data_IF_046653885929
#
_entry.id   IF_046653885929
#
_cell.length_a   1.000
_cell.length_b   1.000
_cell.length_c   1.000
_cell.angle_alpha   90.00
_cell.angle_beta   90.00
_cell.angle_gamma   90.00
#
_symmetry.space_group_name_H-M   'P 1'
#
loop_
_entity.id
_entity.type
_entity.pdbx_description
1 polymer ?
#
# COMPACT_ATOMS: atom_id res chain seq x y z
N UNK A 1 -40.14 0.43 -19.47
CA UNK A 1 -39.65 1.56 -18.98
C UNK A 1 -39.00 1.91 -20.68
N UNK A 2 -39.25 3.58 -20.61
CA UNK A 2 -38.46 3.94 -21.80
C UNK A 2 -37.40 4.46 -21.76
N UNK A 3 -36.46 3.93 -22.06
CA UNK A 3 -34.34 4.08 -21.72
C UNK A 3 -34.21 5.53 -22.36
N UNK A 4 -33.39 6.19 -21.50
CA UNK A 4 -33.09 7.75 -21.82
C UNK A 4 -32.00 8.03 -22.15
N UNK A 5 -31.81 8.65 -22.99
CA UNK A 5 -30.37 8.72 -23.33
C UNK A 5 -29.25 8.93 -22.02
N UNK A 6 -28.47 8.21 -22.21
CA UNK A 6 -26.78 8.67 -20.78
C UNK A 6 -26.41 10.14 -21.16
N UNK A 7 -26.22 11.08 -19.89
CA UNK A 7 -25.54 11.80 -19.77
C UNK A 7 -23.63 11.19 -20.53
N UNK A 8 -23.19 12.38 -20.75
CA UNK A 8 -21.64 12.10 -21.68
C UNK A 8 -20.88 11.44 -20.25
N UNK A 9 -20.86 11.72 -18.96
CA UNK A 9 -20.44 11.19 -18.07
C UNK A 9 -20.71 9.42 -17.83
N UNK A 10 -21.76 9.30 -17.86
CA UNK A 10 -22.46 8.24 -17.70
C UNK A 10 -22.44 6.99 -18.54
N UNK A 11 -21.86 7.39 -19.60
CA UNK A 11 -22.24 6.53 -21.05
C UNK A 11 -21.90 4.45 -20.18
N UNK A 12 -22.09 4.15 -21.46
CA UNK A 12 -21.97 2.34 -21.25
C UNK A 12 -20.22 2.31 -20.86
N UNK A 13 -19.74 1.34 -19.86
CA UNK A 13 -17.98 1.44 -19.49
C UNK A 13 -17.37 2.63 -18.63
N UNK A 14 -17.88 4.14 -18.43
CA UNK A 14 -17.76 4.67 -17.44
C UNK A 14 -17.45 3.81 -16.02
N UNK A 15 -16.21 4.36 -15.95
CA UNK A 15 -15.41 4.08 -14.73
C UNK A 15 -15.95 5.15 -13.50
N UNK A 16 -16.25 4.80 -12.35
CA UNK A 16 -16.15 5.57 -10.61
C UNK A 16 -15.94 5.19 -9.55
N UNK A 17 -15.20 5.88 -9.12
CA UNK A 17 -14.06 5.37 -7.89
C UNK A 17 -15.64 5.86 -6.94
N UNK A 18 -15.84 4.86 -6.33
CA UNK A 18 -16.55 4.23 -4.81
C UNK A 18 -15.80 5.31 -3.56
N UNK A 19 -16.58 5.54 -2.08
CA UNK A 19 -15.92 6.16 -1.40
C UNK A 19 -15.34 4.74 0.02
N UNK A 20 -15.81 3.61 -0.94
CA UNK A 20 -16.13 2.07 0.39
C UNK A 20 -15.57 0.96 -0.73
N UNK A 21 -16.32 0.73 -1.50
CA UNK A 21 -15.52 -0.32 -2.29
C UNK A 21 -15.22 -0.26 -3.89
N UNK A 22 -14.23 0.59 -3.60
CA UNK A 22 -12.96 0.51 -4.83
C UNK A 22 -14.11 1.18 -5.84
N UNK A 23 -13.73 0.96 -7.49
CA UNK A 23 -14.67 1.42 -8.44
C UNK A 23 -15.25 0.30 -9.20
N UNK A 24 -16.74 1.12 -9.75
CA UNK A 24 -17.72 0.44 -10.22
C UNK A 24 -17.67 0.66 -12.06
N UNK A 25 -18.08 -0.06 -12.70
CA UNK A 25 -18.58 0.53 -14.21
C UNK A 25 -19.94 0.43 -14.59
N UNK A 26 -20.14 1.09 -15.21
CA UNK A 26 -21.54 1.74 -15.96
C UNK A 26 -21.84 0.69 -16.85
N UNK A 27 -22.74 -0.39 -16.72
CA UNK A 27 -23.16 -1.42 -17.84
C UNK A 27 -24.11 -0.54 -18.63
N UNK A 28 -25.43 -0.19 -17.95
CA UNK A 28 -26.38 0.46 -18.74
C UNK A 28 -26.92 1.41 -17.98
N UNK A 29 -27.34 2.23 -18.66
CA UNK A 29 -27.91 3.43 -17.95
C UNK A 29 -29.87 4.04 -19.08
N UNK A 30 -30.75 3.18 -17.78
CA UNK A 30 -31.95 3.63 -17.94
C UNK A 30 -32.51 4.85 -17.50
N UNK A 31 -32.51 5.44 -16.58
CA UNK A 31 -32.76 6.72 -16.08
C UNK A 31 -31.66 7.54 -15.15
N UNK A 32 -31.82 8.54 -14.46
CA UNK A 32 -31.81 9.43 -13.63
C UNK A 32 -31.65 8.31 -12.28
N UNK A 33 -32.19 7.80 -12.01
CA UNK A 33 -32.81 6.89 -11.08
C UNK A 33 -32.26 5.39 -10.94
N UNK A 34 -32.00 5.04 -12.28
CA UNK A 34 -31.78 3.79 -12.52
C UNK A 34 -30.69 3.68 -13.36
N UNK A 35 -29.42 3.43 -12.96
CA UNK A 35 -28.27 2.85 -13.64
C UNK A 35 -27.75 1.81 -13.28
N UNK A 36 -27.44 0.80 -14.18
CA UNK A 36 -26.80 -0.52 -14.03
C UNK A 36 -25.54 -0.36 -13.67
N UNK A 37 -24.35 -0.83 -12.29
CA UNK A 37 -23.30 -0.60 -12.63
C UNK A 37 -22.90 -2.09 -12.03
N UNK A 38 -21.78 -2.80 -12.59
CA UNK A 38 -20.90 -3.32 -11.67
C UNK A 38 -20.02 -3.43 -11.04
N UNK A 39 -19.48 -3.98 -10.00
CA UNK A 39 -18.68 -3.56 -9.13
C UNK A 39 -17.07 -4.51 -9.80
N UNK A 40 -16.10 -3.63 -9.89
CA UNK A 40 -14.49 -3.92 -10.66
C UNK A 40 -14.23 -5.21 -9.71
N UNK A 41 -14.15 -5.25 -7.99
CA UNK A 41 -13.88 -5.78 -7.02
C UNK A 41 -14.48 -7.36 -6.80
N UNK A 42 -15.73 -7.00 -6.95
CA UNK A 42 -16.72 -8.40 -6.43
C UNK A 42 -17.43 -9.25 -8.32
N UNK A 43 -17.45 -8.54 -9.20
CA UNK A 43 -18.42 -8.18 -10.16
C UNK A 43 -20.42 -8.50 -9.85
N UNK A 44 -20.06 -8.03 -8.97
CA UNK A 44 -21.88 -7.67 -8.03
C UNK A 44 -22.29 -6.68 -8.96
N UNK A 45 -23.66 -7.37 -9.64
CA UNK A 45 -24.50 -6.22 -10.73
C UNK A 45 -25.38 -5.01 -9.83
N UNK A 46 -25.83 -3.69 -9.81
CA UNK A 46 -26.72 -3.26 -8.99
C UNK A 46 -27.16 -2.42 -9.85
N UNK A 47 -28.72 -1.73 -9.28
CA UNK A 47 -29.22 -0.63 -10.01
C UNK A 47 -28.91 0.66 -9.00
N UNK A 48 -28.37 1.72 -8.83
CA UNK A 48 -28.34 2.45 -8.27
C UNK A 48 -28.59 3.79 -9.35
N UNK A 49 -29.50 5.18 -8.41
CA UNK A 49 -29.12 6.49 -9.13
C UNK A 49 -27.99 7.20 -9.36
N UNK A 50 -27.96 8.22 -10.23
CA UNK A 50 -27.18 8.56 -11.00
C UNK A 50 -26.57 9.61 -9.75
N UNK A 51 -27.32 10.30 -9.14
CA UNK A 51 -26.83 11.32 -7.97
C UNK A 51 -25.97 10.48 -6.85
N UNK A 52 -25.98 9.35 -6.63
CA UNK A 52 -25.28 8.35 -5.77
C UNK A 52 -23.92 7.62 -6.41
N UNK A 53 -24.20 7.75 -7.63
CA UNK A 53 -22.89 7.22 -8.31
C UNK A 53 -21.35 8.15 -8.53
N UNK A 54 -22.55 9.37 -8.94
CA UNK A 54 -21.45 10.48 -8.94
C UNK A 54 -20.98 11.26 -7.63
N UNK A 55 -21.39 11.01 -6.54
CA UNK A 55 -21.16 11.02 -4.89
C UNK A 55 -20.09 9.67 -4.53
N UNK A 56 -20.33 9.10 -5.17
CA UNK A 56 -19.56 8.00 -4.51
C UNK A 56 -19.67 7.12 -3.52
N UNK A 57 -21.20 7.39 -3.12
CA UNK A 57 -22.25 6.75 -1.90
C UNK A 57 -22.41 5.60 -2.24
N UNK A 58 -22.30 4.63 -3.27
CA UNK A 58 -22.49 3.14 -3.46
C UNK A 58 -22.35 1.98 -2.76
N UNK A 59 -22.34 1.20 -2.54
CA UNK A 59 -22.60 0.30 -1.39
C UNK A 59 -22.71 -1.29 -1.56
N UNK A 60 -21.74 -1.85 -1.80
CA UNK A 60 -22.25 -3.25 -2.49
C UNK A 60 -22.22 -3.98 -1.15
N UNK A 61 -23.36 -5.03 -0.98
CA UNK A 61 -23.88 -5.76 0.65
C UNK A 61 -23.46 -6.72 0.58
N UNK A 62 -22.50 -7.43 -0.59
CA UNK A 62 -21.82 -8.44 -0.69
C UNK A 62 -20.60 -8.38 0.03
N UNK A 63 -20.12 -7.54 -0.20
CA UNK A 63 -19.10 -7.19 0.92
C UNK A 63 -18.72 -6.41 2.05
N UNK A 64 -17.97 -6.10 2.70
CA UNK A 64 -18.13 -4.92 3.76
C UNK A 64 -17.01 -4.14 3.23
N UNK A 65 -17.20 -2.40 3.65
CA UNK A 65 -16.74 -1.50 3.70
C UNK A 65 -15.23 -1.52 3.04
N UNK A 66 -14.09 -2.60 3.89
CA UNK A 66 -13.05 -2.13 3.54
C UNK A 66 -12.75 -3.34 2.67
N UNK A 67 -13.41 -3.75 1.61
CA UNK A 67 -13.20 -4.45 0.52
C UNK A 67 -12.48 -3.88 -0.68
N UNK A 68 -11.85 -2.60 -0.31
CA UNK A 68 -10.44 -1.61 -1.36
C UNK A 68 -9.15 -2.11 -1.16
N UNK A 69 -8.86 -2.82 0.14
CA UNK A 69 -7.36 -3.25 0.10
C UNK A 69 -7.44 -5.07 -0.68
N UNK A 70 -9.05 -5.80 -1.05
CA UNK A 70 -8.91 -6.75 -1.95
C UNK A 70 -8.19 -6.82 -3.16
N UNK A 71 -7.21 -7.66 -3.37
CA UNK A 71 -6.13 -7.50 -4.33
C UNK A 71 -4.72 -6.95 -4.23
N UNK A 72 -4.49 -5.96 -2.95
CA UNK A 72 -3.35 -6.01 -2.54
C UNK A 72 -2.35 -7.34 -2.09
N UNK A 73 -1.38 -6.90 -2.53
CA UNK A 73 0.20 -8.02 -2.31
C UNK A 73 0.92 -7.03 -1.38
N UNK A 74 1.04 -8.80 -0.66
CA UNK A 74 2.04 -7.84 0.75
C UNK A 74 3.20 -9.21 1.13
N UNK A 75 4.92 -8.75 1.08
CA UNK A 75 5.27 -9.90 1.16
C UNK A 75 5.68 -9.67 2.98
N UNK A 76 5.21 -10.93 3.34
CA UNK A 76 5.48 -11.75 4.37
C UNK A 76 6.35 -12.55 4.79
N UNK A 77 7.58 -12.08 6.31
CA UNK A 77 8.60 -13.03 6.19
C UNK A 77 8.52 -14.24 6.65
N UNK A 78 7.50 -14.59 7.24
CA UNK A 78 7.14 -16.15 7.22
C UNK A 78 6.51 -17.20 6.42
N UNK A 79 4.89 -16.31 5.87
CA UNK A 79 4.50 -16.51 4.26
C UNK A 79 4.95 -16.94 2.75
N UNK A 80 5.95 -15.27 2.93
CA UNK A 80 6.22 -14.93 1.43
C UNK A 80 4.80 -13.88 0.83
N UNK A 81 4.78 -14.50 0.01
CA UNK A 81 4.15 -13.10 -1.23
C UNK A 81 2.42 -13.74 -0.79
N UNK A 82 1.80 -12.57 0.10
CA UNK A 82 0.58 -12.96 0.33
C UNK A 82 -0.52 -11.79 -0.55
N UNK A 83 -1.28 -12.09 -0.87
CA UNK A 83 -2.87 -11.40 -1.71
C UNK A 83 -3.78 -11.21 -0.86
N UNK A 84 -4.32 -10.48 -1.19
CA UNK A 84 -5.66 -10.12 -0.11
C UNK A 84 -7.00 -10.54 -1.19
N UNK A 85 -7.34 -11.79 -1.09
CA UNK A 85 -8.35 -11.83 -1.65
C UNK A 85 -9.92 -11.74 -1.34
N UNK A 86 -10.23 -11.56 0.06
CA UNK A 86 -11.44 -11.04 0.57
C UNK A 86 -11.02 -9.87 2.19
N UNK A 87 -11.97 -9.44 2.19
CA UNK A 87 -12.25 -9.13 3.57
C UNK A 87 -13.63 -9.34 4.32
N UNK A 88 -13.32 -10.15 5.32
CA UNK A 88 -14.88 -10.45 5.90
C UNK A 88 -15.41 -9.10 6.97
N UNK A 89 -16.50 -9.11 7.32
CA UNK A 89 -17.37 -7.60 8.80
C UNK A 89 -16.70 -8.03 9.71
N UNK A 90 -15.90 -8.80 10.43
CA UNK A 90 -15.30 -9.13 11.72
C UNK A 90 -13.88 -8.27 11.61
N UNK A 91 -13.27 -7.88 10.86
CA UNK A 91 -12.03 -7.06 10.78
C UNK A 91 -10.99 -8.66 10.03
N UNK A 92 -11.35 -9.59 9.26
CA UNK A 92 -11.17 -10.36 9.53
C UNK A 92 -10.81 -10.33 7.84
N UNK A 93 -9.06 -10.71 7.53
CA UNK A 93 -8.40 -10.71 6.20
C UNK A 93 -8.41 -12.50 5.75
N UNK A 94 -8.84 -12.71 4.71
CA UNK A 94 -8.55 -14.00 3.95
C UNK A 94 -7.44 -13.37 2.75
N UNK A 95 -5.88 -13.89 3.31
CA UNK A 95 -5.05 -13.51 2.33
C UNK A 95 -4.79 -15.35 1.60
N UNK A 96 -4.31 -15.20 0.65
CA UNK A 96 -3.73 -16.43 0.16
C UNK A 96 -2.22 -16.57 -0.36
N UNK A 97 -1.54 -17.17 0.03
CA UNK A 97 0.00 -17.56 -0.34
C UNK A 97 -0.03 -17.94 -1.72
N UNK A 98 1.34 -17.86 -1.99
CA UNK A 98 1.56 -17.72 -3.83
C UNK A 98 1.79 -19.65 -4.00
N UNK A 99 1.64 -20.52 -2.53
CA UNK A 99 1.10 -21.53 -3.10
C UNK A 99 -0.36 -21.71 -2.49
N UNK A 100 -1.46 -20.92 -2.52
CA UNK A 100 -2.56 -21.68 -2.79
C UNK A 100 -3.13 -21.87 -1.38
N UNK A 101 -2.36 -21.74 -0.28
CA UNK A 101 -2.87 -21.60 1.24
C UNK A 101 -3.69 -20.38 1.82
N UNK A 102 -4.91 -20.51 2.10
CA UNK A 102 -5.46 -19.44 2.70
C UNK A 102 -5.25 -19.49 4.06
N UNK A 103 -4.99 -17.94 4.16
CA UNK A 103 -4.36 -17.53 5.63
C UNK A 103 -5.66 -16.75 6.34
N UNK A 104 -5.90 -16.77 7.38
CA UNK A 104 -7.00 -15.78 7.84
C UNK A 104 -6.37 -15.07 8.94
N UNK A 105 -6.47 -13.56 8.87
CA UNK A 105 -5.55 -12.70 9.63
C UNK A 105 -6.70 -11.56 10.06
N UNK A 106 -6.32 -11.36 11.18
CA UNK A 106 -7.23 -9.81 11.69
C UNK A 106 -6.35 -8.55 11.07
N UNK A 107 -7.56 -8.09 10.52
CA UNK A 107 -6.95 -6.52 9.85
C UNK A 107 -5.75 -5.84 10.51
N UNK A 108 -5.60 -5.52 12.13
CA UNK A 108 -4.77 -4.92 12.62
C UNK A 108 -3.67 -5.66 13.03
N UNK A 109 -3.23 -6.98 12.35
CA UNK A 109 -2.41 -7.38 12.19
C UNK A 109 -2.02 -7.25 10.44
N UNK A 110 -2.41 -6.81 9.56
CA UNK A 110 -2.45 -7.11 8.09
C UNK A 110 -1.63 -5.60 8.15
N UNK A 111 -2.60 -4.67 8.77
CA UNK A 111 -1.81 -3.10 9.26
C UNK A 111 -0.70 -2.91 9.88
N UNK A 112 -0.17 -3.38 10.50
CA UNK A 112 1.36 -3.77 11.74
C UNK A 112 2.30 -4.39 10.44
N UNK A 113 1.98 -4.84 9.74
CA UNK A 113 2.82 -5.62 8.52
C UNK A 113 3.54 -4.51 7.46
N UNK A 114 2.24 -4.65 6.89
CA UNK A 114 2.21 -3.08 6.26
C UNK A 114 3.42 -2.06 6.56
N UNK A 115 2.87 -1.48 7.86
CA UNK A 115 3.81 -0.43 8.62
C UNK A 115 4.73 -0.69 8.70
N UNK A 116 5.23 -1.73 8.96
CA UNK A 116 6.72 -2.56 9.20
C UNK A 116 7.53 -2.77 7.77
N UNK A 117 6.59 -2.81 6.95
CA UNK A 117 7.43 -3.04 5.74
C UNK A 117 7.73 -1.42 5.26
N UNK A 118 6.86 -0.49 5.09
CA UNK A 118 7.11 0.97 5.21
C UNK A 118 8.06 1.63 5.33
N UNK A 119 8.44 1.39 7.27
CA UNK A 119 9.62 1.75 7.78
C UNK A 119 10.66 0.79 7.46
N UNK A 120 11.04 -0.32 6.90
CA UNK A 120 11.63 -1.03 6.10
C UNK A 120 12.22 -0.15 5.11
N UNK A 121 11.64 -0.12 3.83
CA UNK A 121 11.35 0.47 2.82
C UNK A 121 12.04 2.22 3.09
N UNK A 122 11.32 2.78 4.00
CA UNK A 122 12.10 4.38 4.05
C UNK A 122 13.73 3.90 5.01
N UNK A 123 13.98 2.58 5.59
CA UNK A 123 15.06 2.52 6.21
C UNK A 123 16.52 2.45 4.85
N UNK A 124 15.62 1.52 4.39
CA UNK A 124 16.64 1.28 2.75
C UNK A 124 17.29 2.24 2.01
N UNK A 125 16.16 3.16 1.82
CA UNK A 125 16.22 4.70 1.01
C UNK A 125 17.21 5.87 1.74
N UNK A 126 17.24 5.98 3.15
CA UNK A 126 18.16 6.33 4.32
C UNK A 126 19.31 5.93 4.06
N UNK A 127 19.55 4.80 3.98
CA UNK A 127 20.97 4.00 3.75
C UNK A 127 21.24 4.31 2.53
N UNK A 128 21.73 5.22 2.23
CA UNK A 128 23.06 5.36 1.10
C UNK A 128 24.24 4.91 1.08
N UNK A 129 23.92 3.89 0.23
CA UNK A 129 25.50 2.95 -0.04
C UNK A 129 26.38 4.93 0.15
N UNK A 130 27.67 3.84 0.12
CA UNK A 130 29.01 4.41 -0.09
C UNK A 130 29.76 5.38 -1.24
N UNK A 131 28.78 6.22 -1.80
CA UNK A 131 29.22 7.05 -3.64
C UNK A 131 30.39 6.80 -3.74
N UNK A 132 31.48 6.99 -2.38
CA UNK A 132 33.05 7.31 -3.06
C UNK A 132 33.76 6.22 -1.76
N UNK A 133 35.30 5.51 -2.30
CA UNK A 133 35.93 5.52 -1.24
C UNK A 133 36.66 6.47 -0.22
N UNK A 134 36.21 8.18 -0.43
CA UNK A 134 36.48 8.47 0.04
C UNK A 134 35.24 9.08 1.10
N UNK A 135 34.05 7.93 1.13
CA UNK A 135 32.92 8.26 2.57
C UNK A 135 33.01 7.43 3.56
N UNK A 136 34.16 5.99 2.94
CA UNK A 136 34.68 5.38 3.74
C UNK A 136 35.58 5.55 5.06
N UNK A 137 36.64 6.65 4.58
CA UNK A 137 37.49 7.14 5.07
C UNK A 137 37.35 7.94 6.24
N UNK A 138 36.82 8.56 5.38
CA UNK A 138 35.70 9.88 6.45
C UNK A 138 35.12 9.17 8.16
N UNK A 139 34.46 7.94 7.74
CA UNK A 139 33.93 7.53 8.76
C UNK A 139 34.46 7.03 9.98
N UNK A 140 36.34 6.50 9.46
CA UNK A 140 37.15 5.74 9.92
C UNK A 140 37.67 7.11 10.97
N UNK A 141 37.74 8.21 10.53
CA UNK A 141 37.95 9.38 11.37
C UNK A 141 37.27 9.70 12.68
N UNK A 142 36.19 9.27 12.67
CA UNK A 142 34.92 9.60 13.72
C UNK A 142 35.45 8.82 14.94
N UNK A 143 35.16 7.34 14.60
CA UNK A 143 36.12 6.72 15.55
C UNK A 143 36.00 6.83 16.96
N UNK A 144 35.88 6.66 18.17
CA UNK A 144 36.89 6.88 19.41
C UNK A 144 38.25 6.84 19.44
N UNK A 145 38.25 4.83 18.91
CA UNK A 145 39.85 4.26 18.61
C UNK A 145 40.45 5.48 17.81
N UNK A 146 40.14 5.66 16.64
CA UNK A 146 40.94 6.60 15.83
C UNK A 146 41.34 7.96 15.83
N UNK A 147 40.74 8.52 16.92
CA UNK A 147 40.63 10.14 17.66
C UNK A 147 42.70 9.97 18.86
N UNK A 148 41.75 8.60 19.55
CA UNK A 148 43.01 8.03 20.41
C UNK A 148 44.34 8.06 19.64
N UNK A 149 44.03 6.82 18.34
CA UNK A 149 45.46 6.84 18.35
C UNK A 149 46.22 8.39 17.24
N UNK A 150 45.47 9.27 17.02
CA UNK A 150 45.63 10.32 16.35
C UNK A 150 46.49 11.30 17.57
N UNK A 151 45.79 11.37 18.59
CA UNK A 151 46.27 12.51 20.09
C UNK A 151 47.65 11.26 20.09
N UNK A 152 48.04 10.25 20.10
CA UNK A 152 48.80 9.57 20.74
C UNK A 152 50.22 10.00 19.86
N UNK A 153 49.57 9.74 18.29
CA UNK A 153 50.78 10.12 17.55
C UNK A 153 51.32 11.66 17.92
N UNK A 154 50.45 12.36 17.73
CA UNK A 154 50.48 13.80 17.96
C UNK A 154 51.28 14.24 18.90
N UNK A 155 51.13 13.24 20.18
CA UNK A 155 51.73 12.94 21.51
C UNK A 155 53.63 12.69 21.78
N UNK A 156 53.68 11.71 20.75
CA UNK A 156 55.23 11.32 20.15
C UNK A 156 55.51 11.90 19.54
N UNK A 157 55.07 12.72 18.44
CA UNK A 157 55.49 13.85 17.51
C UNK A 157 56.06 15.22 18.39
N UNK A 158 55.67 15.48 19.13
CA UNK A 158 55.46 16.55 19.95
C UNK A 158 56.84 16.37 21.15
N UNK A 159 57.02 15.41 21.54
CA UNK A 159 57.90 15.17 22.89
C UNK A 159 59.33 14.50 22.10
N UNK A 160 58.79 13.67 20.66
CA UNK A 160 60.81 14.22 19.70
C UNK A 160 60.84 15.10 19.58
N UNK A 161 59.79 16.57 18.97
CA UNK A 161 60.56 17.78 17.87
C UNK A 161 60.91 18.46 19.65
N UNK A 162 60.93 17.98 20.51
CA UNK A 162 61.45 19.11 21.56
C UNK A 162 63.23 18.28 21.67
N UNK A 163 63.58 17.58 20.90
CA UNK A 163 65.38 17.62 20.72
C UNK A 163 65.66 18.04 19.39
#
# INVERSE_FOLDING_TARGET
MKKMNAPLDMGNGAKFKTNKHGYVTVVDYYNCHTIIIAFDNTGNVRSISAAKLRSGLVTDRSVPPESMMVGEQFESAKHGLLTITHVESDNIVVLTTADGEELRMLLPAVQKMKDKLEQLNAARNTKKSPASLSDLTKRNKKTKETKEINNMFNKILKDYAKY
#
